data_IF_089318991603
#
_entry.id   IF_089318991603
#
_cell.length_a   1.000
_cell.length_b   1.000
_cell.length_c   1.000
_cell.angle_alpha   90.00
_cell.angle_beta   90.00
_cell.angle_gamma   90.00
#
_symmetry.space_group_name_H-M   'P 1'
#
loop_
_entity.id
_entity.type
_entity.pdbx_description
1 polymer ?
#
# COMPACT_ATOMS: atom_id res chain seq x y z
N UNK A 1 25.73 8.96 -28.63
CA UNK A 1 25.75 10.23 -27.85
C UNK A 1 25.06 9.98 -26.75
N UNK A 2 25.91 9.99 -25.87
CA UNK A 2 25.79 9.69 -24.16
C UNK A 2 24.69 11.10 -23.81
N UNK A 3 23.43 10.61 -23.31
CA UNK A 3 22.20 11.73 -23.28
C UNK A 3 22.55 12.38 -21.36
N UNK A 4 23.14 13.42 -21.87
CA UNK A 4 23.41 14.32 -20.68
C UNK A 4 21.74 14.13 -19.83
N UNK A 5 22.87 13.75 -18.60
CA UNK A 5 21.60 12.92 -17.70
C UNK A 5 20.61 14.25 -16.95
N UNK A 6 19.86 14.38 -16.76
CA UNK A 6 19.19 15.98 -16.10
C UNK A 6 18.86 15.52 -14.49
N UNK A 7 19.97 15.82 -13.95
CA UNK A 7 19.52 15.70 -12.36
C UNK A 7 18.64 16.34 -11.77
N UNK A 8 17.52 15.60 -11.14
CA UNK A 8 16.16 15.91 -10.32
C UNK A 8 16.94 16.95 -9.56
N UNK A 9 16.18 17.96 -9.25
CA UNK A 9 15.83 19.14 -8.17
C UNK A 9 16.21 17.92 -6.89
N UNK A 10 17.12 19.31 -6.30
CA UNK A 10 17.42 17.99 -4.69
C UNK A 10 16.38 17.78 -3.69
N UNK A 11 15.40 19.04 -3.90
CA UNK A 11 13.74 18.87 -3.36
C UNK A 11 13.17 17.43 -3.90
N UNK A 12 13.22 17.04 -5.09
CA UNK A 12 12.08 16.53 -5.74
C UNK A 12 13.16 14.54 -5.36
N UNK A 13 14.05 14.00 -5.01
CA UNK A 13 14.83 13.31 -4.42
C UNK A 13 14.58 13.41 -3.03
N UNK A 14 14.56 14.00 -2.32
CA UNK A 14 13.87 14.02 -0.72
C UNK A 14 12.30 13.27 -0.95
N UNK A 15 11.82 14.37 -1.53
CA UNK A 15 10.44 13.98 -1.71
C UNK A 15 10.16 12.55 -2.13
N UNK A 16 11.04 12.08 -3.29
CA UNK A 16 10.57 10.48 -3.60
C UNK A 16 11.29 9.53 -2.07
N UNK A 17 12.51 9.82 -1.60
CA UNK A 17 13.07 9.04 -0.34
C UNK A 17 11.94 9.16 0.68
N UNK A 18 11.03 10.01 1.04
CA UNK A 18 10.03 10.46 1.98
C UNK A 18 8.85 9.65 1.64
N UNK A 19 8.21 9.55 0.47
CA UNK A 19 7.67 8.60 -0.11
C UNK A 19 8.22 6.80 0.05
N UNK A 20 8.99 6.49 -0.35
CA UNK A 20 9.59 5.09 -0.26
C UNK A 20 9.43 4.83 1.08
N UNK A 21 10.13 5.65 2.14
CA UNK A 21 9.75 5.65 3.65
C UNK A 21 8.11 5.41 4.31
N UNK A 22 7.55 6.13 4.00
CA UNK A 22 5.91 5.98 4.01
C UNK A 22 5.34 5.17 3.24
N UNK A 23 5.72 4.54 2.38
CA UNK A 23 5.58 3.05 1.85
C UNK A 23 5.97 1.95 2.18
N UNK A 24 7.20 2.28 3.07
CA UNK A 24 8.18 0.64 4.01
C UNK A 24 6.73 0.87 5.22
N UNK A 25 6.55 1.71 5.51
CA UNK A 25 5.91 1.84 7.09
C UNK A 25 4.28 2.10 7.15
N UNK A 26 3.98 1.51 5.33
CA UNK A 26 2.67 1.37 5.22
C UNK A 26 2.50 -0.01 4.92
N UNK A 27 3.39 -0.79 4.51
CA UNK A 27 3.69 -2.49 4.51
C UNK A 27 4.31 -2.99 5.62
N UNK A 28 4.19 -1.76 6.69
CA UNK A 28 4.61 -2.85 7.78
C UNK A 28 3.53 -2.91 8.62
N UNK A 29 2.76 -2.02 8.37
CA UNK A 29 1.30 -1.96 9.30
C UNK A 29 0.31 -2.81 8.86
N UNK A 30 0.43 -2.55 7.05
CA UNK A 30 -0.52 -4.00 6.79
C UNK A 30 0.01 -5.05 6.94
N UNK A 31 1.18 -5.43 6.70
CA UNK A 31 1.81 -7.05 7.47
C UNK A 31 0.85 -7.09 8.87
N UNK A 32 0.83 -6.57 9.75
CA UNK A 32 0.48 -6.34 10.95
C UNK A 32 -1.48 -6.78 11.25
N UNK A 33 -1.92 -5.77 10.43
CA UNK A 33 -3.11 -6.20 10.41
C UNK A 33 -3.42 -7.27 9.00
N UNK A 34 -2.50 -8.09 8.64
CA UNK A 34 -3.36 -9.40 8.01
C UNK A 34 -2.63 -10.29 9.02
N UNK A 35 -2.12 -10.26 9.95
CA UNK A 35 -2.25 -10.81 10.71
C UNK A 35 -2.97 -10.99 11.84
N UNK A 36 -3.39 -10.11 12.12
CA UNK A 36 -4.80 -9.34 12.73
C UNK A 36 -5.90 -10.26 12.04
N UNK A 37 -5.88 -10.33 10.79
CA UNK A 37 -6.67 -11.03 10.07
C UNK A 37 -7.20 -12.07 10.37
N UNK A 38 -5.61 -12.59 10.43
CA UNK A 38 -5.63 -14.40 10.30
C UNK A 38 -6.27 -14.66 12.08
N UNK A 39 -5.89 -13.96 13.26
CA UNK A 39 -6.06 -14.41 14.31
C UNK A 39 -7.77 -14.38 13.97
N UNK A 40 -8.49 -13.55 13.70
CA UNK A 40 -9.33 -12.91 14.07
C UNK A 40 -11.01 -14.24 13.02
N UNK A 41 -9.82 -14.65 12.37
CA UNK A 41 -10.61 -15.54 11.25
C UNK A 41 -10.24 -16.98 12.26
N UNK A 42 -9.20 -17.51 13.23
CA UNK A 42 -9.17 -18.59 13.88
C UNK A 42 -10.14 -18.27 14.81
N UNK A 43 -10.27 -17.01 15.97
CA UNK A 43 -11.33 -17.11 16.47
C UNK A 43 -12.19 -17.05 16.10
N UNK A 44 -12.72 -16.26 14.94
CA UNK A 44 -14.28 -16.63 14.01
C UNK A 44 -14.61 -18.13 14.13
N UNK A 45 -13.45 -18.81 14.18
CA UNK A 45 -14.14 -20.74 13.61
C UNK A 45 -13.89 -20.76 15.01
N UNK A 46 -13.17 -20.85 15.72
CA UNK A 46 -13.68 -21.75 17.37
C UNK A 46 -14.77 -21.01 17.96
N UNK A 47 -15.05 -19.71 17.57
CA UNK A 47 -16.60 -19.74 18.09
C UNK A 47 -17.93 -20.09 17.18
N UNK A 48 -17.49 -19.96 16.32
CA UNK A 48 -18.65 -20.47 15.26
C UNK A 48 -19.95 -21.38 15.50
N UNK A 49 -19.80 -22.16 16.25
CA UNK A 49 -20.77 -23.14 16.94
C UNK A 49 -21.67 -22.35 17.58
N UNK A 50 -21.47 -21.24 18.73
CA UNK A 50 -22.07 -20.72 19.43
C UNK A 50 -23.48 -19.56 19.24
N UNK A 51 -22.63 -19.24 17.52
CA UNK A 51 -23.48 -18.27 17.19
C UNK A 51 -23.45 -17.49 15.66
N UNK A 52 -24.02 -17.71 14.68
CA UNK A 52 -24.04 -17.36 12.98
C UNK A 52 -23.29 -16.08 13.31
N UNK A 53 -23.08 -15.14 13.90
CA UNK A 53 -22.85 -13.77 14.35
C UNK A 53 -20.93 -14.07 14.14
N UNK A 54 -20.41 -14.96 14.71
CA UNK A 54 -19.27 -14.72 14.75
C UNK A 54 -18.74 -15.66 13.16
N UNK A 55 -19.35 -16.38 12.31
CA UNK A 55 -19.18 -16.70 11.00
C UNK A 55 -19.20 -15.03 10.05
N UNK A 56 -19.86 -14.40 10.26
CA UNK A 56 -20.22 -13.28 9.69
C UNK A 56 -19.15 -12.17 10.21
N UNK A 57 -18.48 -12.21 11.28
CA UNK A 57 -17.80 -11.33 11.81
C UNK A 57 -16.49 -12.06 10.88
N UNK A 58 -16.05 -12.96 10.94
CA UNK A 58 -14.92 -13.86 10.69
C UNK A 58 -14.98 -13.92 8.76
N UNK A 59 -16.10 -13.53 7.91
CA UNK A 59 -16.16 -13.08 6.58
C UNK A 59 -15.75 -12.23 6.44
N UNK A 60 -16.17 -10.65 7.05
CA UNK A 60 -15.87 -9.55 7.48
C UNK A 60 -14.49 -9.54 7.24
N UNK A 61 -13.87 -10.18 8.18
CA UNK A 61 -11.87 -9.74 8.19
C UNK A 61 -11.66 -10.79 7.37
N UNK A 62 -11.94 -11.86 6.49
CA UNK A 62 -11.37 -12.48 5.51
C UNK A 62 -11.36 -11.03 4.61
N UNK A 63 -12.54 -10.61 4.47
CA UNK A 63 -12.36 -9.50 3.16
C UNK A 63 -11.58 -8.55 3.30
N UNK A 64 -11.25 -8.12 4.70
CA UNK A 64 -10.44 -7.29 4.95
C UNK A 64 -9.26 -7.14 5.00
N UNK A 65 -8.88 -8.88 5.40
CA UNK A 65 -7.44 -9.16 4.86
C UNK A 65 -7.28 -9.20 3.72
N UNK A 66 -8.07 -9.61 2.60
CA UNK A 66 -7.51 -9.91 1.02
C UNK A 66 -7.61 -8.37 0.54
N UNK A 67 -8.07 -6.94 1.25
CA UNK A 67 -7.95 -5.75 0.76
C UNK A 67 -7.03 -5.24 1.22
N UNK A 68 -6.06 -6.11 2.64
CA UNK A 68 -4.65 -5.38 2.97
C UNK A 68 -3.85 -5.72 2.22
N UNK A 69 -4.19 -7.28 2.13
CA UNK A 69 -3.15 -8.15 0.85
C UNK A 69 -2.97 -7.35 -0.23
N UNK A 70 -4.05 -6.78 -1.35
CA UNK A 70 -3.87 -6.50 -2.25
C UNK A 70 -2.90 -4.85 -2.05
N UNK A 71 -3.36 -4.03 -0.99
CA UNK A 71 -3.24 -2.92 -0.98
C UNK A 71 -1.18 -3.23 -0.53
N UNK A 72 -1.08 -4.24 0.27
CA UNK A 72 0.80 -4.78 0.32
C UNK A 72 1.14 -4.71 -0.82
N UNK A 73 0.82 -5.30 -1.81
CA UNK A 73 1.26 -5.47 -3.09
C UNK A 73 1.55 -4.54 -4.19
N UNK A 74 0.61 -3.78 -3.82
CA UNK A 74 0.39 -2.25 -4.05
C UNK A 74 1.71 -1.72 -4.21
N UNK A 75 1.81 -1.66 -2.56
CA UNK A 75 2.49 -0.53 -1.70
C UNK A 75 3.92 -1.22 -2.34
N UNK A 76 4.27 -2.56 -2.01
CA UNK A 76 5.59 -2.77 -1.65
C UNK A 76 6.13 -2.53 -3.76
N UNK A 77 5.54 -2.61 -4.72
CA UNK A 77 5.72 -2.56 -6.10
C UNK A 77 5.60 -0.88 -6.25
N UNK A 78 5.06 0.13 -5.82
CA UNK A 78 5.20 1.37 -5.98
C UNK A 78 6.33 2.14 -5.16
N UNK A 79 6.48 1.28 -3.78
CA UNK A 79 7.80 1.33 -3.10
C UNK A 79 8.86 1.07 -3.86
N UNK A 80 9.35 0.27 -4.81
CA UNK A 80 10.42 -0.13 -5.32
C UNK A 80 10.66 0.99 -6.63
N UNK A 81 9.16 1.50 -7.29
CA UNK A 81 9.73 2.11 -8.44
C UNK A 81 10.24 3.83 -7.76
N UNK A 82 9.64 3.76 -6.19
CA UNK A 82 10.20 5.05 -5.71
C UNK A 82 11.90 4.81 -5.07
N UNK A 83 12.16 4.28 -4.64
CA UNK A 83 13.67 3.76 -4.41
C UNK A 83 14.67 3.63 -5.96
N UNK A 84 13.68 3.09 -6.73
CA UNK A 84 14.81 2.91 -8.35
C UNK A 84 15.07 4.81 -8.46
N UNK A 85 13.97 5.56 -8.79
CA UNK A 85 13.99 6.76 -8.57
C UNK A 85 14.35 7.96 -7.82
N UNK A 86 15.23 7.74 -6.85
CA UNK A 86 15.64 8.22 -5.71
C UNK A 86 17.05 7.45 -5.63
N UNK A 87 17.72 6.76 -6.43
CA UNK A 87 18.75 5.85 -6.53
C UNK A 87 19.21 6.64 -8.07
N UNK A 88 18.79 6.70 -8.93
CA UNK A 88 18.92 7.50 -10.31
C UNK A 88 19.29 9.03 -10.17
N UNK A 89 18.14 9.65 -9.81
CA UNK A 89 18.30 10.64 -9.63
C UNK A 89 17.98 11.92 -11.18
N UNK A 90 17.72 11.19 -11.59
CA UNK A 90 17.68 11.30 -13.15
C UNK A 90 15.87 11.39 -13.69
N UNK A 91 15.67 12.90 -14.69
CA UNK A 91 13.93 13.08 -14.38
C UNK A 91 13.99 12.52 -15.74
N UNK A 92 15.16 11.98 -16.88
CA UNK A 92 14.56 11.15 -18.30
C UNK A 92 14.56 9.57 -17.59
N UNK A 93 14.78 9.01 -16.45
CA UNK A 93 14.08 8.00 -15.96
C UNK A 93 12.55 8.17 -15.80
N UNK A 94 12.24 8.82 -15.31
CA UNK A 94 10.72 9.24 -14.56
C UNK A 94 9.71 9.29 -16.38
N UNK A 95 10.16 9.93 -17.14
CA UNK A 95 9.50 9.65 -18.72
C UNK A 95 9.63 8.31 -19.28
N UNK A 96 10.93 7.39 -18.76
CA UNK A 96 10.97 6.06 -19.44
C UNK A 96 10.57 5.18 -18.53
N UNK A 97 10.26 5.71 -17.48
CA UNK A 97 8.97 4.85 -16.61
C UNK A 97 7.49 5.08 -16.97
N UNK A 98 7.14 6.23 -17.15
CA UNK A 98 6.06 6.71 -17.41
C UNK A 98 5.20 5.71 -18.69
N UNK A 99 6.11 5.72 -19.78
CA UNK A 99 6.62 4.98 -21.22
C UNK A 99 6.15 3.45 -20.65
N UNK A 100 6.91 2.89 -19.86
CA UNK A 100 6.49 1.86 -19.84
C UNK A 100 5.06 1.23 -18.63
N UNK A 101 4.89 2.04 -17.71
CA UNK A 101 3.47 1.84 -17.60
C UNK A 101 2.83 1.96 -18.22
N UNK A 102 2.61 3.02 -19.45
CA UNK A 102 1.63 2.89 -20.53
C UNK A 102 1.41 1.45 -21.47
N UNK A 103 2.63 0.95 -21.34
CA UNK A 103 2.94 -0.33 -22.39
C UNK A 103 2.33 -1.10 -21.88
N UNK A 104 1.96 -1.15 -19.97
CA UNK A 104 1.80 -2.21 -19.34
C UNK A 104 0.19 -2.25 -19.27
N UNK A 105 -0.39 -1.00 -19.75
CA UNK A 105 -2.08 -0.80 -19.55
C UNK A 105 -2.15 0.11 -17.83
N UNK A 106 -1.34 0.44 -17.02
CA UNK A 106 -1.15 0.49 -15.62
C UNK A 106 -1.09 2.84 -15.73
N UNK A 107 -1.06 3.13 -16.68
CA UNK A 107 -1.12 4.30 -16.70
C UNK A 107 -2.12 4.70 -17.35
N UNK A 108 -3.19 5.46 -16.75
CA UNK A 108 -4.69 6.04 -17.08
C UNK A 108 -4.24 6.88 -18.12
N UNK A 109 -4.82 7.52 -19.45
CA UNK A 109 -5.01 8.38 -19.98
C UNK A 109 -4.95 9.82 -19.28
N UNK A 110 -4.05 10.48 -19.77
CA UNK A 110 -3.99 11.85 -19.17
C UNK A 110 -2.88 11.88 -17.87
N UNK A 111 -2.22 10.87 -17.49
CA UNK A 111 -1.68 10.50 -16.34
C UNK A 111 -0.19 11.07 -16.31
N UNK A 112 0.11 10.78 -17.73
CA UNK A 112 1.84 11.49 -17.98
C UNK A 112 2.29 12.84 -17.44
N UNK A 113 3.51 12.67 -16.79
CA UNK A 113 4.16 14.12 -16.82
C UNK A 113 3.80 14.26 -15.13
N UNK A 114 3.20 13.55 -14.32
CA UNK A 114 3.26 14.20 -13.12
C UNK A 114 4.11 14.28 -12.13
N UNK A 115 4.51 14.86 -11.62
CA UNK A 115 5.73 15.53 -10.30
C UNK A 115 5.41 14.11 -9.33
N UNK A 116 7.06 14.31 -9.10
CA UNK A 116 6.98 13.68 -7.85
C UNK A 116 6.59 13.83 -6.86
N UNK A 117 6.28 15.12 -6.40
CA UNK A 117 5.46 15.45 -5.41
C UNK A 117 3.70 15.08 -5.30
N UNK A 118 3.48 15.01 -7.01
CA UNK A 118 1.71 14.66 -6.91
C UNK A 118 1.84 13.22 -6.92
N UNK A 119 3.06 12.45 -7.55
CA UNK A 119 2.95 10.74 -6.90
C UNK A 119 3.30 10.67 -5.65
N UNK A 120 3.95 11.44 -4.64
CA UNK A 120 4.19 11.16 -3.34
C UNK A 120 3.26 11.24 -2.41
N UNK A 121 1.76 12.21 -2.81
CA UNK A 121 0.57 12.28 -2.17
C UNK A 121 -0.46 11.34 -2.61
N UNK A 122 -0.15 10.05 -3.46
CA UNK A 122 -0.11 9.02 -3.30
C UNK A 122 0.15 8.06 -2.14
N UNK A 123 1.64 8.10 -1.94
CA UNK A 123 2.09 7.19 -0.90
C UNK A 123 1.66 7.32 0.35
N UNK A 124 1.49 8.86 0.77
CA UNK A 124 0.73 9.56 1.90
C UNK A 124 -0.84 8.74 2.03
N UNK A 125 -1.39 8.76 1.00
CA UNK A 125 -2.80 7.66 0.77
C UNK A 125 -2.95 6.49 1.65
N UNK A 126 -2.26 6.00 0.58
CA UNK A 126 -1.30 4.31 1.26
C UNK A 126 -1.14 4.33 2.44
N UNK A 127 -0.68 4.85 3.57
CA UNK A 127 0.03 4.74 4.85
C UNK A 127 -1.51 5.16 5.41
N UNK A 128 -2.44 6.20 5.34
CA UNK A 128 -4.00 6.09 5.62
C UNK A 128 -4.90 5.06 5.41
N UNK A 129 -4.79 4.43 4.01
CA UNK A 129 -5.50 3.55 4.38
C UNK A 129 -5.19 2.27 4.80
N UNK A 130 -3.71 1.98 4.74
CA UNK A 130 -3.05 0.88 5.98
C UNK A 130 -3.49 0.93 6.97
N UNK A 131 -3.58 1.77 8.03
CA UNK A 131 -3.84 2.32 9.11
C UNK A 131 -5.41 1.96 9.51
N UNK A 132 -5.94 2.43 8.57
CA UNK A 132 -7.82 2.45 8.48
C UNK A 132 -8.01 0.86 8.60
N UNK A 133 -7.29 0.03 6.94
CA UNK A 133 -7.67 -1.52 7.58
C UNK A 133 -6.89 -2.41 8.74
N UNK A 134 -5.71 -1.75 8.97
CA UNK A 134 -5.64 -2.17 10.01
C UNK A 134 -6.35 -2.14 11.69
N UNK A 135 -6.51 -0.53 11.84
CA UNK A 135 -7.78 -0.34 13.03
C UNK A 135 -9.26 -1.09 12.55
N UNK A 136 -9.72 -1.35 10.96
CA UNK A 136 -10.80 -2.22 11.15
C UNK A 136 -10.36 -3.92 11.53
N UNK A 137 -8.94 -4.19 11.18
CA UNK A 137 -9.20 -5.44 12.05
C UNK A 137 -8.95 -5.61 13.53
N UNK A 138 -8.65 -4.27 14.58
CA UNK A 138 -8.64 -4.40 15.51
C UNK A 138 -9.97 -4.47 16.07
N UNK A 139 -10.86 -3.69 15.51
CA UNK A 139 -12.14 -3.52 15.91
C UNK A 139 -12.80 -4.62 15.82
N UNK A 140 -13.00 -5.75 14.44
CA UNK A 140 -13.34 -6.89 14.42
C UNK A 140 -12.86 -7.64 15.54
N UNK A 141 -11.67 -7.75 15.75
CA UNK A 141 -10.81 -8.59 17.27
C UNK A 141 -11.47 -8.46 18.37
N UNK A 142 -11.79 -7.29 18.89
CA UNK A 142 -12.57 -6.83 20.00
C UNK A 142 -13.88 -7.37 20.22
N UNK A 143 -14.64 -7.11 18.61
CA UNK A 143 -16.23 -7.64 18.46
C UNK A 143 -16.34 -9.46 18.71
N UNK A 144 -15.61 -9.60 18.43
CA UNK A 144 -14.77 -11.31 18.47
C UNK A 144 -14.88 -11.99 19.80
N UNK A 145 -14.10 -10.76 21.00
CA UNK A 145 -13.73 -10.96 22.01
C UNK A 145 -15.34 -10.83 22.98
N UNK A 146 -15.63 -10.03 22.35
CA UNK A 146 -16.17 -9.10 23.74
C UNK A 146 -18.05 -9.92 23.45
N UNK A 147 -18.19 -9.85 22.10
CA UNK A 147 -19.29 -10.52 21.72
C UNK A 147 -19.85 -12.16 22.60
N UNK A 148 -18.68 -12.66 22.89
CA UNK A 148 -18.63 -14.49 23.56
C UNK A 148 -19.74 -14.78 24.20
#
# INVERSE_FOLDING_TARGET
MPTEAHPLPASDAWVARIAAGAMHAAARLNGAGLVLAMVNLLLAGYFAPASLVYLILGLVAAVVGAAELWLLARVELDRRLFDALAESGDAAELDALDQALSVFGWLAPGRKGRSVVERSRGALRFLKLAGALTFAQLVLALLLLLLK
#
